data_IF_511711358510
#
_entry.id   IF_511711358510
#
_cell.length_a   1.000
_cell.length_b   1.000
_cell.length_c   1.000
_cell.angle_alpha   90.00
_cell.angle_beta   90.00
_cell.angle_gamma   90.00
#
_symmetry.space_group_name_H-M   'P 1'
#
loop_
_entity.id
_entity.type
_entity.pdbx_description
1 polymer ?
#
# COMPACT_ATOMS: atom_id res chain seq x y z
N UNK A 1 0.52 23.68 13.29
CA UNK A 1 0.75 25.25 13.43
C UNK A 1 2.76 25.22 13.23
N UNK A 2 3.13 24.04 14.00
CA UNK A 2 4.43 24.45 14.19
C UNK A 2 5.44 24.06 12.75
N UNK A 3 4.46 23.79 11.72
CA UNK A 3 4.71 23.66 9.95
C UNK A 3 4.72 25.36 9.42
N UNK A 4 3.74 25.65 9.66
CA UNK A 4 3.69 27.13 8.86
C UNK A 4 4.55 27.96 9.39
N UNK A 5 4.47 27.91 11.02
CA UNK A 5 5.62 28.85 11.25
C UNK A 5 7.04 28.54 11.24
N UNK A 6 7.47 27.09 10.93
CA UNK A 6 8.87 27.16 10.30
C UNK A 6 9.04 27.67 8.57
N UNK A 7 7.82 27.08 8.13
CA UNK A 7 7.81 27.65 6.48
C UNK A 7 7.51 29.26 6.52
N UNK A 8 6.91 29.83 7.54
CA UNK A 8 7.03 31.27 7.43
C UNK A 8 8.42 32.16 7.77
N UNK A 9 9.20 31.24 9.06
CA UNK A 9 10.39 31.78 9.43
C UNK A 9 11.83 31.33 8.20
N UNK A 10 11.47 30.71 7.76
CA UNK A 10 12.43 30.11 6.34
C UNK A 10 12.45 31.36 5.11
N UNK A 11 11.32 31.28 4.96
CA UNK A 11 10.44 32.94 3.81
C UNK A 11 11.32 33.93 4.01
N UNK A 12 11.18 34.71 5.47
CA UNK A 12 11.63 35.60 5.78
C UNK A 12 13.45 35.72 5.41
N UNK A 13 13.97 34.63 6.28
CA UNK A 13 15.48 34.95 6.00
C UNK A 13 15.80 35.04 4.56
N UNK A 14 14.60 34.49 3.78
CA UNK A 14 15.15 35.01 2.21
C UNK A 14 14.70 35.82 1.63
N UNK A 15 14.11 36.99 2.60
CA UNK A 15 13.43 38.20 1.61
C UNK A 15 12.55 38.11 0.59
N UNK A 16 12.01 36.92 0.74
CA UNK A 16 11.04 36.43 -0.16
C UNK A 16 9.40 36.77 -0.16
N UNK A 17 9.52 37.27 0.89
CA UNK A 17 7.97 37.68 1.33
C UNK A 17 8.04 39.09 1.92
N UNK A 18 7.46 40.45 1.49
CA UNK A 18 7.05 41.31 2.01
C UNK A 18 6.14 40.73 3.37
N UNK A 19 6.29 41.35 4.47
CA UNK A 19 5.66 41.25 5.92
C UNK A 19 4.47 41.41 5.95
N UNK A 20 3.68 42.31 5.03
CA UNK A 20 2.29 42.90 4.71
C UNK A 20 1.49 42.32 4.12
N UNK A 21 1.65 41.12 3.22
CA UNK A 21 0.66 40.55 2.84
C UNK A 21 -0.54 39.89 2.74
N UNK A 22 -1.64 39.87 3.23
CA UNK A 22 -2.32 38.59 3.78
C UNK A 22 -2.80 37.81 3.02
N UNK A 23 -3.09 38.25 1.60
CA UNK A 23 -3.23 37.41 0.08
C UNK A 23 -2.79 36.21 0.07
N UNK A 24 -0.75 36.49 -0.03
CA UNK A 24 -0.10 35.87 -0.14
C UNK A 24 0.07 34.81 1.33
N UNK A 25 -0.37 35.10 2.58
CA UNK A 25 -0.11 34.70 3.25
C UNK A 25 -1.01 33.24 3.32
N UNK A 26 -2.22 33.68 2.82
CA UNK A 26 -4.04 33.03 2.90
C UNK A 26 -3.53 31.83 1.03
N UNK A 27 -2.74 32.18 0.89
CA UNK A 27 -2.57 31.44 -0.47
C UNK A 27 -1.45 30.09 -0.06
N UNK A 28 -0.27 30.33 0.67
CA UNK A 28 0.08 29.94 1.48
C UNK A 28 -0.17 28.69 2.02
N UNK A 29 -1.31 29.08 3.29
CA UNK A 29 -1.57 28.15 4.33
C UNK A 29 -2.62 27.09 3.44
N UNK A 30 -3.29 27.44 2.42
CA UNK A 30 -4.06 26.68 1.30
C UNK A 30 -3.77 25.98 0.95
N UNK A 31 -2.45 26.18 0.22
CA UNK A 31 -1.31 24.88 -0.39
C UNK A 31 -0.58 24.19 0.63
N UNK A 32 -0.44 24.81 1.50
CA UNK A 32 0.22 23.64 2.96
C UNK A 32 -0.50 23.06 3.00
N UNK A 33 -1.95 23.48 3.57
CA UNK A 33 -3.24 22.63 3.72
C UNK A 33 -3.73 21.35 2.60
N UNK A 34 -3.42 21.70 1.04
CA UNK A 34 -3.77 21.00 0.07
C UNK A 34 -2.37 19.79 0.36
N UNK A 35 -1.44 20.26 0.66
CA UNK A 35 -0.20 19.20 0.44
C UNK A 35 0.30 18.26 1.61
N UNK A 36 -0.62 18.58 2.83
CA UNK A 36 -0.79 17.42 4.16
C UNK A 36 -2.11 16.69 3.44
N UNK A 37 -3.15 17.58 3.58
CA UNK A 37 -4.08 16.78 2.56
C UNK A 37 -3.87 15.37 1.65
N UNK A 38 -3.30 15.67 0.74
CA UNK A 38 -2.32 14.63 -0.41
C UNK A 38 -1.54 13.69 0.17
N UNK A 39 -0.69 14.00 1.20
CA UNK A 39 0.06 13.21 2.53
C UNK A 39 -0.95 12.13 3.19
N UNK A 40 -1.59 12.71 3.49
CA UNK A 40 -2.32 11.64 4.34
C UNK A 40 -3.02 10.86 3.55
N UNK A 41 -3.75 11.70 2.50
CA UNK A 41 -4.27 10.64 1.49
C UNK A 41 -3.25 9.46 1.16
N UNK A 42 -1.81 9.44 0.48
CA UNK A 42 -1.03 8.53 0.39
C UNK A 42 -0.80 7.63 1.53
N UNK A 43 -1.21 7.54 2.41
CA UNK A 43 -1.11 6.48 3.76
C UNK A 43 -2.12 5.66 3.60
N UNK A 44 -3.10 6.04 2.44
CA UNK A 44 -4.63 4.95 2.51
C UNK A 44 -4.36 4.29 0.98
N UNK A 45 -3.51 4.53 0.41
CA UNK A 45 -3.42 3.59 -0.97
C UNK A 45 -2.12 2.90 -0.94
N UNK A 46 -2.41 1.83 -1.26
CA UNK A 46 -1.19 0.16 -1.44
C UNK A 46 -0.15 0.72 -2.40
N UNK A 47 0.90 1.66 -2.13
CA UNK A 47 1.88 2.12 -2.76
C UNK A 47 2.89 1.18 -2.33
N UNK A 48 3.25 0.67 -1.46
CA UNK A 48 4.59 0.05 -0.85
C UNK A 48 3.58 -1.57 -0.82
N UNK A 49 4.82 -2.55 -1.11
CA UNK A 49 4.41 -3.99 -1.58
C UNK A 49 4.16 -4.32 0.34
N UNK A 50 3.37 -5.50 0.05
CA UNK A 50 3.27 -6.40 1.06
C UNK A 50 4.02 -7.26 1.95
N UNK A 51 5.09 -7.31 1.42
CA UNK A 51 6.54 -7.61 1.71
C UNK A 51 7.83 -7.34 1.72
N UNK A 52 8.95 -7.62 2.63
CA UNK A 52 9.82 -6.50 2.32
C UNK A 52 10.65 -7.21 1.44
N UNK A 53 11.16 -8.57 1.50
CA UNK A 53 11.61 -9.50 1.11
C UNK A 53 10.69 -10.62 -0.30
N UNK A 54 10.81 -10.05 -1.46
CA UNK A 54 10.30 -10.78 -2.74
C UNK A 54 10.45 -10.67 -3.98
N UNK A 55 10.09 -11.52 -4.28
CA UNK A 55 9.94 -11.80 -6.32
C UNK A 55 8.72 -12.20 -6.61
N UNK A 56 8.37 -11.72 -7.61
CA UNK A 56 7.21 -11.61 -8.44
C UNK A 56 7.07 -13.26 -9.48
N UNK A 57 6.56 -14.18 -8.78
CA UNK A 57 6.09 -15.52 -9.07
C UNK A 57 5.31 -16.14 -10.00
N UNK A 58 4.38 -15.09 -10.14
CA UNK A 58 3.14 -15.14 -11.01
C UNK A 58 2.84 -13.64 -11.44
N UNK A 59 2.31 -13.29 -12.03
CA UNK A 59 1.86 -11.82 -12.90
C UNK A 59 -0.05 -12.00 -12.65
N UNK A 60 -0.63 -11.04 -12.81
CA UNK A 60 -1.70 -10.38 -13.29
C UNK A 60 -2.40 -10.62 -14.56
N UNK A 61 -3.29 -11.22 -14.69
CA UNK A 61 -3.83 -11.18 -16.09
C UNK A 61 -4.18 -12.61 -16.47
N UNK A 62 -4.18 -13.09 -17.69
CA UNK A 62 -4.56 -14.30 -18.35
C UNK A 62 -3.15 -15.18 -18.47
N UNK A 63 -3.18 -16.40 -17.50
CA UNK A 63 -2.17 -17.25 -17.52
C UNK A 63 -2.55 -18.86 -17.72
N UNK A 64 -1.80 -19.91 -18.15
CA UNK A 64 -2.09 -21.37 -17.61
C UNK A 64 -2.26 -21.36 -16.11
N UNK A 65 -3.26 -22.01 -15.73
CA UNK A 65 -3.28 -22.13 -14.25
C UNK A 65 -2.31 -23.46 -14.12
N UNK A 66 -1.56 -23.23 -13.11
CA UNK A 66 -0.61 -24.32 -13.05
C UNK A 66 -1.21 -25.92 -12.40
N UNK A 67 -2.82 -26.03 -12.31
CA UNK A 67 -2.58 -27.46 -11.73
C UNK A 67 -3.66 -27.64 -12.95
N UNK A 68 -4.37 -26.87 -13.28
CA UNK A 68 -5.32 -27.68 -14.18
C UNK A 68 -4.89 -27.23 -16.04
N UNK A 69 -3.68 -26.32 -16.23
CA UNK A 69 -3.15 -26.35 -17.45
C UNK A 69 -3.97 -25.44 -18.65
N UNK A 70 -5.32 -25.49 -17.84
CA UNK A 70 -6.44 -24.50 -18.60
C UNK A 70 -6.07 -22.71 -18.77
N UNK A 71 -6.44 -21.99 -19.66
CA UNK A 71 -6.13 -20.79 -19.56
C UNK A 71 -7.17 -19.57 -18.43
N UNK A 72 -6.28 -19.24 -17.21
CA UNK A 72 -7.35 -18.62 -16.08
C UNK A 72 -6.74 -17.05 -15.79
N UNK A 73 -7.89 -16.26 -15.56
CA UNK A 73 -7.52 -15.13 -15.69
C UNK A 73 -6.88 -15.22 -13.41
N UNK A 74 -5.76 -14.70 -13.70
CA UNK A 74 -5.27 -14.28 -12.52
C UNK A 74 -5.44 -13.25 -11.72
N UNK A 75 -6.21 -12.79 -10.76
CA UNK A 75 -6.61 -11.85 -10.31
C UNK A 75 -5.90 -10.78 -9.61
N UNK A 76 -4.90 -11.52 -9.05
CA UNK A 76 -3.91 -10.74 -8.44
C UNK A 76 -2.41 -10.96 -8.97
N UNK A 77 -1.47 -11.15 -8.25
CA UNK A 77 -0.09 -11.06 -8.16
C UNK A 77 0.54 -12.26 -7.24
N UNK A 78 1.68 -13.26 -7.47
CA UNK A 78 2.12 -13.98 -6.93
C UNK A 78 3.14 -14.15 -5.75
N UNK A 79 3.50 -13.41 -4.53
CA UNK A 79 4.81 -12.88 -4.05
C UNK A 79 5.31 -14.05 -3.30
N UNK A 80 6.64 -14.60 -3.96
CA UNK A 80 7.43 -15.56 -3.65
C UNK A 80 8.43 -15.07 -2.38
N UNK A 81 8.97 -15.40 -1.13
CA UNK A 81 9.99 -14.83 -0.38
C UNK A 81 10.71 -15.66 -0.03
N UNK A 82 11.16 -15.41 1.29
CA UNK A 82 11.66 -16.29 2.37
C UNK A 82 11.03 -17.30 3.13
N UNK A 83 11.13 -18.11 3.71
CA UNK A 83 10.19 -19.47 4.48
C UNK A 83 9.55 -19.02 5.46
N UNK A 84 7.84 -18.59 5.33
CA UNK A 84 7.35 -17.63 6.87
C UNK A 84 7.57 -15.84 6.56
N UNK A 85 8.05 -15.68 5.36
CA UNK A 85 7.77 -14.24 5.54
C UNK A 85 6.87 -13.39 6.13
N UNK A 86 7.36 -12.64 6.47
CA UNK A 86 6.15 -11.08 7.49
C UNK A 86 4.99 -10.46 6.20
N UNK A 87 3.90 -10.81 6.56
CA UNK A 87 3.27 -10.07 5.65
C UNK A 87 2.83 -8.70 6.53
N UNK A 88 2.95 -7.46 5.37
CA UNK A 88 2.83 -6.69 6.48
C UNK A 88 1.33 -5.67 5.00
N UNK A 89 1.03 -5.02 5.97
CA UNK A 89 -0.09 -3.66 5.83
C UNK A 89 0.69 -2.89 4.42
N UNK A 90 -0.05 -2.49 3.59
CA UNK A 90 0.78 -2.18 2.47
C UNK A 90 0.01 -0.09 2.81
N UNK A 91 -0.72 -0.46 3.29
CA UNK A 91 -1.68 1.10 3.41
C UNK A 91 -2.16 0.94 5.00
N UNK A 92 -2.91 2.61 5.00
CA UNK A 92 -3.92 2.19 6.51
C UNK A 92 -4.95 1.38 6.25
N UNK A 93 -5.85 1.09 7.18
CA UNK A 93 -7.29 0.60 6.70
C UNK A 93 -7.84 -0.35 8.27
N UNK A 94 -9.20 -1.26 7.55
CA UNK A 94 -9.55 -1.47 8.58
C UNK A 94 -9.61 -3.08 7.94
N UNK A 95 -9.49 -4.25 9.23
CA UNK A 95 -9.24 -5.59 8.43
C UNK A 95 -10.88 -5.82 8.55
N UNK A 96 -11.44 -6.09 7.65
CA UNK A 96 -12.86 -6.97 7.02
C UNK A 96 -13.23 -7.84 6.85
N UNK A 97 -11.81 -8.96 6.61
CA UNK A 97 -12.03 -10.31 6.63
C UNK A 97 -10.50 -10.58 7.06
N UNK A 98 -10.66 -12.02 8.12
CA UNK A 98 -9.70 -12.84 8.53
C UNK A 98 -10.20 -14.35 8.95
N UNK A 99 -9.70 -15.16 8.17
CA UNK A 99 -9.80 -16.31 8.52
C UNK A 99 -9.95 -17.60 7.06
N UNK A 100 -10.68 -18.65 6.98
CA UNK A 100 -10.45 -19.72 5.97
C UNK A 100 -11.19 -19.12 5.02
N UNK A 101 -10.71 -19.37 3.93
CA UNK A 101 -11.46 -18.82 2.73
C UNK A 101 -11.58 -19.92 1.15
N UNK A 102 -12.28 -20.72 1.88
CA UNK A 102 -11.83 -22.01 0.14
C UNK A 102 -10.60 -21.91 -0.34
N UNK A 103 -10.35 -22.19 -2.06
CA UNK A 103 -9.13 -21.83 -2.35
C UNK A 103 -8.16 -21.02 -2.21
N UNK A 104 -8.72 -20.10 -1.27
CA UNK A 104 -7.71 -18.97 -0.89
C UNK A 104 -6.68 -19.48 0.17
N UNK A 105 -7.31 -20.61 1.06
CA UNK A 105 -6.48 -20.89 1.92
C UNK A 105 -7.24 -20.02 3.25
N UNK A 106 -6.28 -19.87 4.09
CA UNK A 106 -6.08 -18.78 5.56
C UNK A 106 -5.67 -16.91 4.65
N UNK A 107 -6.89 -16.01 4.59
CA UNK A 107 -6.71 -15.09 4.15
C UNK A 107 -7.04 -14.04 4.86
N UNK A 108 -6.68 -12.79 4.47
CA UNK A 108 -6.83 -11.06 5.41
C UNK A 108 -7.69 -10.66 4.00
N UNK A 109 -8.59 -9.46 4.39
CA UNK A 109 -9.25 -8.79 3.81
C UNK A 109 -8.83 -7.52 4.25
N UNK A 110 -8.65 -6.04 3.95
CA UNK A 110 -8.28 -4.88 4.28
C UNK A 110 -9.00 -3.65 3.65
N UNK A 111 -9.65 -3.51 4.18
CA UNK A 111 -10.83 -2.00 3.34
C UNK A 111 -9.81 -0.95 3.82
N UNK A 112 -9.06 -0.28 3.27
CA UNK A 112 -8.70 1.15 2.94
C UNK A 112 -9.38 2.24 2.32
N UNK A 113 -9.32 3.86 2.31
CA UNK A 113 -10.29 4.65 2.26
C UNK A 113 -10.05 4.45 0.10
N UNK A 114 -11.18 5.69 -0.33
CA UNK A 114 -11.05 5.74 -1.59
C UNK A 114 -11.32 4.27 -2.60
N UNK A 115 -12.39 3.80 -1.58
CA UNK A 115 -12.99 2.71 -2.11
C UNK A 115 -12.11 1.39 -2.73
N UNK A 116 -10.85 1.40 -2.01
CA UNK A 116 -9.86 -0.02 -2.08
C UNK A 116 -9.82 -0.83 -1.47
N UNK A 117 -9.68 -2.14 -1.97
CA UNK A 117 -9.72 -3.61 -0.52
C UNK A 117 -8.36 -4.11 -1.36
N UNK A 118 -7.38 -4.49 -0.06
CA UNK A 118 -6.82 -5.66 -0.72
C UNK A 118 -6.88 -6.85 -0.11
N UNK A 119 -6.25 -7.89 -0.74
CA UNK A 119 -6.54 -9.18 -0.34
C UNK A 119 -5.15 -9.91 -0.35
N UNK A 120 -5.01 -11.14 0.72
CA UNK A 120 -3.98 -11.76 1.09
C UNK A 120 -4.14 -12.90 1.50
N UNK A 121 -3.60 -13.82 0.16
CA UNK A 121 -4.23 -15.62 0.34
C UNK A 121 -3.05 -16.25 0.66
N UNK A 122 -3.34 -17.43 0.64
CA UNK A 122 -2.49 -18.55 1.18
C UNK A 122 -1.44 -18.56 2.41
N UNK A 123 -2.41 -17.79 3.06
CA UNK A 123 -1.21 -17.40 4.45
C UNK A 123 -1.28 -18.68 5.37
N UNK A 124 0.00 -18.91 6.45
CA UNK A 124 0.37 -19.86 6.99
C UNK A 124 -0.32 -18.73 8.46
N UNK A 125 -0.23 -18.17 8.99
CA UNK A 125 -0.58 -17.32 10.07
C UNK A 125 -1.38 -16.34 9.90
N UNK A 126 -2.24 -15.77 10.68
CA UNK A 126 -3.14 -14.59 10.81
C UNK A 126 -3.03 -13.90 12.01
N UNK A 127 -2.48 -12.92 11.96
CA UNK A 127 -2.35 -12.13 13.54
C UNK A 127 -3.08 -11.18 13.59
N UNK A 128 -4.04 -10.81 12.85
CA UNK A 128 -5.01 -9.69 12.79
C UNK A 128 -6.62 -10.18 13.40
N UNK A 129 -7.43 -9.48 13.23
CA UNK A 129 -8.78 -10.18 14.01
C UNK A 129 -9.80 -8.87 12.65
N UNK A 130 -10.74 -9.28 12.54
CA UNK A 130 -12.29 -8.38 11.96
C UNK A 130 -12.16 -7.23 12.62
N UNK A 131 -12.54 -6.42 12.00
CA UNK A 131 -12.81 -4.79 12.94
C UNK A 131 -11.57 -4.20 13.12
N UNK A 132 -10.68 -4.71 13.50
CA UNK A 132 -9.15 -4.31 13.40
C UNK A 132 -8.87 -3.25 13.12
N UNK A 133 -8.62 -1.74 13.34
CA UNK A 133 -7.91 -0.81 12.72
C UNK A 133 -6.31 -1.12 12.51
N UNK A 134 -5.39 -0.90 11.17
CA UNK A 134 -4.04 -1.31 11.18
C UNK A 134 -3.24 -0.07 10.58
N UNK A 135 -2.64 0.00 10.71
CA UNK A 135 -1.26 1.16 9.92
C UNK A 135 -0.64 0.46 9.43
N UNK A 136 -0.05 1.41 7.89
CA UNK A 136 0.99 0.87 6.80
C UNK A 136 2.34 0.42 7.69
N UNK A 137 2.63 -0.72 7.01
CA UNK A 137 4.15 -1.76 8.06
C UNK A 137 3.41 -2.04 9.26
N UNK A 138 1.99 -2.41 9.67
CA UNK A 138 1.79 -3.25 10.52
C UNK A 138 1.98 -4.73 9.98
N UNK A 139 2.29 -5.51 10.90
CA UNK A 139 2.33 -7.37 10.66
C UNK A 139 1.04 -7.70 10.63
N UNK A 140 0.49 -8.12 9.69
CA UNK A 140 -1.16 -8.48 9.33
C UNK A 140 -0.85 -10.58 9.49
N UNK A 141 0.19 -10.69 8.94
CA UNK A 141 -0.29 -12.47 9.00
C UNK A 141 1.34 -12.67 8.24
N UNK A 142 1.80 -14.16 8.45
CA UNK A 142 3.18 -14.80 7.68
C UNK A 142 2.64 -15.39 6.46
N UNK A 143 3.36 -14.77 5.39
CA UNK A 143 3.28 -16.27 3.91
C UNK A 143 3.00 -17.78 4.05
N UNK A 144 2.47 -18.15 3.44
CA UNK A 144 2.46 -19.64 3.23
C UNK A 144 1.68 -20.28 2.38
N UNK A 145 1.11 -21.63 2.42
CA UNK A 145 1.01 -22.57 1.37
C UNK A 145 -0.43 -23.20 1.24
N UNK A 146 -1.46 -22.18 2.63
CA UNK A 146 -2.50 -23.07 2.84
C UNK A 146 -3.81 -22.78 1.75
N UNK A 147 -4.88 -23.67 1.60
CA UNK A 147 -5.54 -23.65 0.32
C UNK A 147 -5.00 -23.95 -0.61
N UNK A 148 -5.75 -23.69 -2.06
CA UNK A 148 -5.50 -24.16 -3.83
C UNK A 148 -4.30 -23.60 -3.87
N UNK A 149 -2.61 -23.49 -3.11
CA UNK A 149 -1.12 -23.69 -3.61
C UNK A 149 -0.52 -24.99 -4.29
N UNK A 150 0.44 -24.23 -5.11
CA UNK A 150 1.34 -25.11 -5.29
C UNK A 150 2.75 -25.37 -4.85
N UNK A 151 2.71 -23.88 -4.08
CA UNK A 151 4.26 -23.81 -2.90
C UNK A 151 3.91 -22.75 -2.02
N UNK A 152 4.97 -22.02 -1.16
CA UNK A 152 4.78 -20.84 -0.61
C UNK A 152 4.85 -19.50 -1.74
N UNK A 153 3.74 -18.84 -1.02
CA UNK A 153 3.91 -17.63 -1.84
C UNK A 153 2.59 -16.91 -0.77
N UNK A 154 2.57 -15.67 -1.08
CA UNK A 154 1.55 -14.98 -1.06
C UNK A 154 0.68 -14.31 -2.23
N UNK A 155 -0.43 -14.74 -2.26
CA UNK A 155 -1.34 -14.24 -3.67
C UNK A 155 -2.02 -12.93 -2.98
N UNK A 156 -1.90 -12.08 -3.60
CA UNK A 156 -1.98 -10.18 -3.32
C UNK A 156 -2.74 -9.88 -4.34
N UNK A 157 -3.95 -9.47 -3.87
CA UNK A 157 -4.81 -8.21 -5.09
C UNK A 157 -5.14 -7.07 -4.38
N UNK A 158 -5.69 -6.29 -5.54
CA UNK A 158 -5.93 -4.95 -4.95
C UNK A 158 -7.63 -4.95 -5.72
N UNK A 159 -8.47 -4.32 -5.21
CA UNK A 159 -9.70 -4.33 -6.06
C UNK A 159 -10.08 -2.83 -5.36
N UNK A 160 -10.24 -2.04 -6.66
CA UNK A 160 -10.92 -0.89 -7.10
C UNK A 160 -12.30 -0.53 -7.09
N UNK A 161 -12.94 0.25 -6.37
CA UNK A 161 -15.10 0.07 -6.51
C UNK A 161 -15.03 -1.59 -6.99
N UNK A 162 -14.75 -2.41 -6.66
CA UNK A 162 -15.25 -3.84 -6.78
C UNK A 162 -14.47 -4.00 -8.20
N UNK A 163 -13.64 -4.07 -8.80
CA UNK A 163 -12.75 -3.95 -9.84
C UNK A 163 -11.44 -4.85 -9.49
N UNK A 164 -10.64 -5.98 -9.92
CA UNK A 164 -9.74 -6.25 -9.78
C UNK A 164 -8.54 -5.76 -10.54
N UNK A 165 -7.58 -4.89 -9.94
CA UNK A 165 -6.79 -4.25 -10.88
C UNK A 165 -5.20 -5.18 -10.36
N UNK A 166 -4.28 -4.52 -11.80
CA UNK A 166 -2.85 -5.53 -11.56
C UNK A 166 -2.02 -4.50 -10.14
N UNK A 167 -1.74 -5.27 -9.14
CA UNK A 167 -1.15 -5.13 -7.84
C UNK A 167 -0.02 -4.31 -8.53
N UNK A 168 1.21 -4.92 -9.44
CA UNK A 168 2.87 -4.48 -9.69
C UNK A 168 2.66 -2.98 -10.30
N UNK A 169 1.51 -2.48 -10.79
CA UNK A 169 1.27 -0.93 -10.88
C UNK A 169 1.29 -0.34 -9.81
N UNK A 170 0.93 -0.24 -8.86
CA UNK A 170 0.84 0.29 -7.80
C UNK A 170 2.20 0.32 -6.74
N UNK A 171 2.71 -0.79 -6.84
CA UNK A 171 4.29 -1.57 -5.88
C UNK A 171 4.92 -0.61 -7.06
N UNK A 172 4.97 -0.44 -8.18
CA UNK A 172 5.74 0.51 -8.93
C UNK A 172 5.50 1.88 -8.89
N UNK A 173 4.70 2.48 -8.63
CA UNK A 173 4.18 3.67 -8.45
C UNK A 173 4.93 4.03 -7.37
N UNK A 174 4.48 3.42 -6.19
CA UNK A 174 5.03 4.14 -5.19
C UNK A 174 6.35 3.92 -4.65
N UNK A 175 7.34 2.91 -5.45
CA UNK A 175 9.17 2.85 -5.57
C UNK A 175 9.38 3.95 -6.23
N UNK A 176 8.92 4.53 -7.36
CA UNK A 176 8.70 5.80 -8.19
C UNK A 176 8.90 7.08 -6.95
N UNK A 177 7.84 7.33 -6.05
CA UNK A 177 7.74 8.24 -5.36
C UNK A 177 8.49 7.96 -4.25
N UNK A 178 8.95 7.63 -3.49
CA UNK A 178 9.45 7.01 -2.38
C UNK A 178 11.34 7.42 -2.69
N UNK A 179 11.57 7.29 -4.52
CA UNK A 179 12.79 6.97 -4.74
C UNK A 179 13.36 8.64 -5.34
N UNK A 180 12.10 9.51 -5.46
CA UNK A 180 12.38 10.93 -6.04
C UNK A 180 12.17 12.07 -4.58
N UNK A 181 11.41 11.18 -3.37
CA UNK A 181 11.79 11.99 -1.91
C UNK A 181 13.34 11.91 -1.58
N UNK A 182 13.86 10.53 -1.88
CA UNK A 182 15.46 10.65 -1.21
C UNK A 182 16.34 11.45 -1.88
N UNK A 183 15.89 11.52 -3.84
CA UNK A 183 16.59 12.29 -4.52
C UNK A 183 16.51 13.85 -3.90
N UNK A 184 15.60 14.46 -3.53
CA UNK A 184 15.00 15.53 -3.29
C UNK A 184 15.71 16.08 -2.23
N UNK A 185 15.29 15.31 -0.79
CA UNK A 185 16.12 15.32 0.26
C UNK A 185 18.43 15.57 0.49
N UNK A 186 18.45 14.64 -0.11
CA UNK A 186 19.49 14.92 -0.78
C UNK A 186 20.43 15.95 -1.55
N UNK A 187 19.93 16.86 -2.15
CA UNK A 187 19.84 18.08 -2.84
C UNK A 187 19.82 18.81 -1.70
N UNK A 188 19.29 19.01 -1.21
CA UNK A 188 18.77 20.13 0.33
C UNK A 188 20.21 20.14 1.58
#
# INVERSE_FOLDING_TARGET
DDLSNKIIQVLERRDLVAPDNPIFFKQLTDRVSITNDLRQALNFIPLKAPMDYYYVSSKYGMRKDPKTKKKRFHKGIDLAGTWHEDVLAPADGIIIFAGGNGGYGKMIKIKHDYGIITSYGHLQKILVKKGQRIKIGDRIGKMGSTGRSTGQHLHYEIIVNGKHVNPALFIREGKKLLTRNILQASSS
#
